data_IF_415092686873
#
_entry.id   IF_415092686873
#
_cell.length_a   1.000
_cell.length_b   1.000
_cell.length_c   1.000
_cell.angle_alpha   90.00
_cell.angle_beta   90.00
_cell.angle_gamma   90.00
#
_symmetry.space_group_name_H-M   'P 1'
#
loop_
_entity.id
_entity.type
_entity.pdbx_description
1 polymer ?
#
# COMPACT_ATOMS: atom_id res chain seq x y z
N UNK A 1 -3.22 1.88 7.73
CA UNK A 1 -4.53 1.31 8.83
C UNK A 1 -3.45 0.69 10.35
N UNK A 2 -2.44 0.22 10.59
CA UNK A 2 -1.60 0.40 12.01
C UNK A 2 -2.33 1.77 12.78
N UNK A 3 -2.78 2.74 12.48
CA UNK A 3 -2.82 3.81 12.75
C UNK A 3 -4.13 3.62 14.07
N UNK A 4 -4.93 2.31 13.69
CA UNK A 4 -5.95 1.87 14.74
C UNK A 4 -5.48 1.45 15.80
N UNK A 5 -4.52 1.02 16.05
CA UNK A 5 -3.71 -0.09 17.03
C UNK A 5 -2.86 1.06 18.23
N UNK A 6 -3.17 2.88 17.42
CA UNK A 6 -2.38 3.50 18.68
C UNK A 6 -3.40 3.67 19.59
N UNK A 7 -3.24 4.12 21.14
CA UNK A 7 -3.61 4.57 22.26
C UNK A 7 -4.96 5.39 22.00
N UNK A 8 -3.92 6.50 20.70
CA UNK A 8 -5.34 7.52 20.31
C UNK A 8 -5.47 7.76 18.77
N UNK A 9 -6.04 6.99 18.46
CA UNK A 9 -5.86 6.74 16.93
C UNK A 9 -6.64 7.83 16.32
N UNK A 10 -5.87 8.68 15.39
CA UNK A 10 -6.15 9.44 14.27
C UNK A 10 -8.05 9.50 13.80
N UNK A 11 -8.44 10.35 14.47
CA UNK A 11 -10.32 10.25 14.32
C UNK A 11 -10.58 10.54 12.97
N UNK A 12 -9.91 10.91 11.95
CA UNK A 12 -9.77 10.83 10.31
C UNK A 12 -9.84 9.54 9.79
N UNK A 13 -8.93 8.83 9.92
CA UNK A 13 -8.74 7.64 9.54
C UNK A 13 -9.97 7.02 9.83
N UNK A 14 -9.87 6.77 11.21
CA UNK A 14 -11.33 5.72 12.19
C UNK A 14 -12.47 6.16 11.24
N UNK A 15 -12.85 7.56 10.93
CA UNK A 15 -14.10 8.02 10.21
C UNK A 15 -13.87 7.06 8.63
N UNK A 16 -12.69 7.60 7.97
CA UNK A 16 -12.43 6.65 6.49
C UNK A 16 -12.85 5.22 6.67
N UNK A 17 -12.12 4.47 7.65
CA UNK A 17 -12.54 3.07 7.65
C UNK A 17 -13.67 2.81 7.57
N UNK A 18 -14.63 3.54 8.38
CA UNK A 18 -16.19 3.48 8.65
C UNK A 18 -17.09 4.07 7.88
N UNK A 19 -16.75 4.43 7.04
CA UNK A 19 -17.32 5.14 5.74
C UNK A 19 -16.90 4.82 4.66
N UNK A 20 -16.06 4.11 4.29
CA UNK A 20 -15.50 3.84 3.14
C UNK A 20 -15.70 2.81 2.49
N UNK A 21 -17.05 2.43 1.36
CA UNK A 21 -17.48 1.25 0.51
C UNK A 21 -15.94 0.31 0.69
N UNK A 22 -16.10 -0.87 0.73
CA UNK A 22 -15.46 -2.24 -0.15
C UNK A 22 -14.01 -1.80 0.26
N UNK A 23 -13.75 -1.73 1.69
CA UNK A 23 -12.10 -1.42 1.55
C UNK A 23 -11.56 -2.99 1.70
N UNK A 24 -10.53 -2.77 1.34
CA UNK A 24 -9.36 -4.42 0.83
C UNK A 24 -8.38 -3.74 1.48
N UNK A 25 -7.51 -4.97 2.33
CA UNK A 25 -6.03 -5.03 2.50
C UNK A 25 -4.78 -5.58 1.36
N UNK A 26 -4.21 -4.90 0.93
CA UNK A 26 -3.31 -5.74 0.11
C UNK A 26 -2.29 -6.84 0.38
N UNK A 27 -1.76 -7.67 0.27
CA UNK A 27 -0.98 -8.75 0.70
C UNK A 27 -0.06 -7.99 1.05
N UNK A 28 0.46 -6.78 0.25
CA UNK A 28 1.76 -6.21 0.69
C UNK A 28 1.86 -5.79 2.13
N UNK A 29 0.68 -5.29 2.49
CA UNK A 29 0.35 -4.65 3.73
C UNK A 29 0.73 -5.35 5.14
N UNK A 30 0.05 -6.80 4.93
CA UNK A 30 0.14 -7.93 5.61
C UNK A 30 1.50 -8.52 6.10
N UNK A 31 2.55 -8.16 4.88
CA UNK A 31 3.85 -8.60 4.74
C UNK A 31 4.29 -7.41 5.75
N UNK A 32 4.33 -6.07 5.58
CA UNK A 32 4.33 -5.17 6.54
C UNK A 32 4.33 -5.22 7.72
N UNK A 33 2.96 -5.24 8.26
CA UNK A 33 2.24 -5.74 9.35
C UNK A 33 3.63 -7.21 10.27
N UNK A 34 3.33 -8.53 9.64
CA UNK A 34 4.00 -9.18 10.08
C UNK A 34 5.54 -8.83 10.14
N UNK A 35 6.23 -8.01 9.38
CA UNK A 35 7.61 -7.79 9.72
C UNK A 35 7.83 -6.94 10.60
N UNK A 36 6.92 -5.51 10.73
CA UNK A 36 6.89 -4.78 11.80
C UNK A 36 6.73 -4.98 13.57
N UNK A 37 5.72 -6.16 13.48
CA UNK A 37 5.33 -7.49 14.72
C UNK A 37 6.72 -8.09 15.20
N UNK A 38 7.29 -8.50 14.12
CA UNK A 38 8.47 -9.64 14.44
C UNK A 38 9.60 -8.67 14.70
N UNK A 39 10.30 -7.38 14.88
CA UNK A 39 11.39 -6.52 14.56
C UNK A 39 10.93 -6.02 15.76
N UNK A 40 9.68 -6.10 16.50
CA UNK A 40 9.25 -5.75 17.53
C UNK A 40 10.04 -6.49 19.02
N UNK A 41 9.52 -7.90 18.36
CA UNK A 41 9.71 -8.92 19.31
C UNK A 41 10.95 -8.99 20.35
N UNK A 42 12.22 -8.51 19.45
CA UNK A 42 13.27 -8.84 20.22
C UNK A 42 13.55 -7.26 20.82
N UNK A 43 12.74 -6.31 20.57
CA UNK A 43 12.83 -4.50 21.50
C UNK A 43 12.08 -4.29 22.11
N UNK A 44 10.82 -4.88 22.07
CA UNK A 44 9.69 -4.08 23.11
C UNK A 44 8.33 -5.38 22.52
N UNK A 45 8.51 -6.72 23.59
CA UNK A 45 7.71 -8.09 23.22
C UNK A 45 6.51 -7.63 23.92
N UNK A 46 5.69 -6.87 24.68
CA UNK A 46 4.91 -6.19 24.86
C UNK A 46 4.39 -5.52 24.04
N UNK A 47 4.50 -4.80 23.44
CA UNK A 47 4.02 -4.37 22.31
C UNK A 47 3.99 -4.71 21.24
N UNK A 48 4.69 -5.71 20.95
CA UNK A 48 4.89 -6.93 20.02
C UNK A 48 3.12 -7.67 19.79
N UNK A 49 2.89 -7.92 20.88
CA UNK A 49 1.67 -8.63 21.67
C UNK A 49 0.44 -7.79 21.11
N UNK A 50 0.48 -6.62 21.63
CA UNK A 50 -0.64 -5.73 21.51
C UNK A 50 -1.01 -5.92 19.43
N UNK A 51 0.41 -5.30 19.38
CA UNK A 51 -0.43 -5.30 17.85
C UNK A 51 -0.53 -6.71 16.99
N UNK A 52 -0.06 -7.45 17.18
CA UNK A 52 -0.43 -8.99 17.23
C UNK A 52 -2.17 -9.05 17.36
N UNK A 53 -2.34 -8.69 18.77
CA UNK A 53 -3.46 -8.79 19.39
C UNK A 53 -4.65 -7.91 18.12
N UNK A 54 -4.18 -6.62 17.98
CA UNK A 54 -4.85 -6.30 16.97
C UNK A 54 -4.72 -6.71 15.73
N UNK A 55 -3.39 -7.06 14.90
CA UNK A 55 -3.88 -7.28 13.55
C UNK A 55 -5.10 -8.89 13.86
N UNK A 56 -4.57 -9.33 14.60
CA UNK A 56 -5.97 -11.02 14.81
C UNK A 56 -7.07 -10.19 14.81
N UNK A 57 -7.93 -9.36 15.31
CA UNK A 57 -8.75 -8.36 15.58
C UNK A 57 -9.16 -7.75 13.85
N UNK A 58 -7.80 -7.36 13.45
CA UNK A 58 -8.39 -6.88 11.84
C UNK A 58 -8.36 -7.77 11.07
N UNK A 59 -7.87 -8.95 11.22
CA UNK A 59 -8.36 -10.26 10.25
C UNK A 59 -9.49 -10.72 10.61
N UNK A 60 -10.00 -11.23 11.53
CA UNK A 60 -11.68 -11.32 12.32
C UNK A 60 -12.25 -10.84 11.85
N UNK A 61 -12.67 -9.07 11.20
CA UNK A 61 -13.42 -8.74 10.26
C UNK A 61 -13.96 -9.22 9.26
N UNK A 62 -13.16 -10.05 8.51
CA UNK A 62 -13.46 -10.21 7.38
C UNK A 62 -12.97 -9.52 6.14
N UNK A 63 -12.36 -8.71 6.57
CA UNK A 63 -12.04 -7.46 5.23
C UNK A 63 -11.22 -8.12 4.48
N UNK A 64 -11.44 -7.72 3.06
CA UNK A 64 -11.40 -8.73 2.34
C UNK A 64 -9.98 -8.42 1.58
N UNK A 65 -8.91 -9.68 1.54
CA UNK A 65 -7.26 -9.48 1.02
C UNK A 65 -7.37 -9.59 -0.44
N UNK A 66 -6.53 -8.70 -0.82
CA UNK A 66 -6.03 -8.42 -2.45
C UNK A 66 -4.61 -9.20 -2.27
N UNK A 67 -5.22 -10.26 -2.74
CA UNK A 67 -3.83 -11.21 -3.23
C UNK A 67 -3.35 -11.25 -4.00
N UNK A 68 -2.05 -11.74 -3.72
CA UNK A 68 -0.82 -11.56 -5.12
C UNK A 68 -1.01 -12.45 -6.11
N UNK A 69 -1.93 -12.27 -7.02
CA UNK A 69 -1.92 -13.13 -8.02
C UNK A 69 -1.03 -12.59 -9.29
N UNK A 70 -0.87 -13.69 -10.30
CA UNK A 70 -0.06 -13.30 -11.55
C UNK A 70 0.32 -12.30 -12.14
N UNK A 71 -0.72 -11.64 -12.50
CA UNK A 71 -1.04 -10.19 -13.18
C UNK A 71 -0.10 -9.15 -11.74
N UNK A 72 -0.81 -9.93 -10.99
CA UNK A 72 0.35 -8.49 -10.02
C UNK A 72 1.70 -8.66 -9.64
N UNK A 73 2.43 -10.08 -9.83
CA UNK A 73 3.85 -10.39 -9.80
C UNK A 73 3.97 -9.49 -10.91
N UNK A 74 3.83 -9.92 -12.16
CA UNK A 74 4.17 -9.33 -13.37
C UNK A 74 4.08 -7.63 -13.71
N UNK A 75 3.26 -6.98 -13.25
CA UNK A 75 2.94 -5.77 -13.14
C UNK A 75 4.23 -5.11 -11.97
N UNK A 76 4.38 -6.23 -11.03
CA UNK A 76 5.36 -5.54 -9.48
C UNK A 76 6.46 -5.49 -10.24
N UNK A 77 7.03 -7.11 -10.81
CA UNK A 77 8.24 -7.09 -12.01
C UNK A 77 8.75 -5.96 -12.61
N UNK A 78 7.59 -5.68 -13.44
CA UNK A 78 7.68 -4.43 -14.65
C UNK A 78 8.37 -2.80 -13.76
N UNK A 79 7.49 -2.65 -12.69
CA UNK A 79 7.78 -1.47 -11.59
C UNK A 79 9.12 -1.61 -10.72
N UNK A 80 9.51 -2.66 -10.30
CA UNK A 80 10.53 -3.13 -9.74
C UNK A 80 11.64 -2.94 -10.96
N UNK A 81 11.97 -2.88 -12.09
CA UNK A 81 12.83 -2.94 -13.18
C UNK A 81 12.73 -1.47 -13.47
N UNK A 82 12.16 -0.83 -13.35
CA UNK A 82 12.23 0.70 -13.45
C UNK A 82 13.01 1.58 -13.00
N UNK A 83 14.40 2.05 -13.68
CA UNK A 83 15.46 2.74 -12.80
C UNK A 83 15.03 3.89 -12.08
N UNK A 84 13.64 4.39 -12.76
CA UNK A 84 13.09 5.82 -12.21
C UNK A 84 12.45 5.56 -10.90
N UNK A 85 12.31 4.16 -10.18
CA UNK A 85 11.32 3.82 -9.12
C UNK A 85 12.66 3.37 -8.02
N UNK A 86 13.79 3.09 -8.64
CA UNK A 86 14.70 2.39 -7.84
C UNK A 86 14.62 2.59 -6.31
N UNK A 87 14.46 3.96 -6.11
CA UNK A 87 14.53 4.27 -4.68
C UNK A 87 13.76 4.26 -4.27
N UNK A 88 12.92 3.26 -4.47
CA UNK A 88 11.93 2.70 -3.41
C UNK A 88 11.63 1.09 -3.34
N UNK A 89 13.17 0.72 -4.11
CA UNK A 89 13.61 -1.27 -4.08
C UNK A 89 14.64 -0.75 -2.74
N UNK A 90 15.76 0.38 -3.08
CA UNK A 90 17.25 0.10 -2.92
C UNK A 90 17.36 1.69 -1.89
N UNK A 91 17.84 0.71 -0.58
CA UNK A 91 17.63 2.09 0.70
C UNK A 91 19.14 2.66 0.34
N UNK A 92 19.05 3.85 0.82
CA UNK A 92 20.89 4.36 1.18
C UNK A 92 21.52 3.65 2.19
N UNK A 93 23.26 3.75 1.72
CA UNK A 93 23.53 3.23 3.12
C UNK A 93 23.23 4.21 4.13
N UNK A 94 23.51 3.51 5.23
CA UNK A 94 23.26 4.20 6.58
C UNK A 94 21.45 4.81 6.94
N UNK A 95 20.19 3.90 5.85
CA UNK A 95 19.00 4.38 6.33
C UNK A 95 18.85 3.31 7.41
N UNK A 96 17.96 4.16 8.27
CA UNK A 96 17.24 3.82 9.57
C UNK A 96 16.35 2.57 9.15
N UNK A 97 15.85 2.45 8.00
CA UNK A 97 14.78 1.62 7.64
C UNK A 97 15.12 0.74 6.27
N UNK A 98 15.13 -0.54 5.72
CA UNK A 98 15.35 -0.96 4.35
C UNK A 98 13.95 -0.75 3.66
N UNK A 99 14.24 -0.30 2.59
CA UNK A 99 13.06 -0.09 1.88
C UNK A 99 13.28 -1.84 1.09
N UNK A 100 11.82 -2.10 0.67
CA UNK A 100 11.47 -3.89 0.18
C UNK A 100 10.56 -4.35 -1.10
N UNK A 101 10.76 -2.82 -1.46
CA UNK A 101 9.50 -2.82 -2.72
C UNK A 101 8.13 -2.75 -2.45
N UNK A 102 7.89 -2.71 -1.22
CA UNK A 102 6.31 -3.00 -1.12
C UNK A 102 5.20 -1.48 -1.35
N UNK A 103 5.67 -0.74 -1.78
CA UNK A 103 4.92 0.39 -1.89
C UNK A 103 4.81 0.07 -3.87
N UNK A 104 5.83 -0.35 -4.38
CA UNK A 104 5.82 -0.93 -5.56
C UNK A 104 4.73 -2.21 -6.00
N UNK A 105 4.57 -2.65 -4.57
CA UNK A 105 3.64 -3.95 -4.41
C UNK A 105 2.50 -3.37 -4.43
N UNK A 106 2.14 -2.57 -3.80
CA UNK A 106 1.16 -1.38 -3.19
C UNK A 106 0.36 -1.37 -4.80
N UNK A 107 0.97 -0.77 -5.43
CA UNK A 107 0.92 -0.01 -7.01
C UNK A 107 0.36 -0.90 -7.57
N UNK A 108 1.18 -2.32 -7.60
CA UNK A 108 0.95 -3.01 -9.28
C UNK A 108 -0.11 -3.20 -8.87
N UNK A 109 -0.95 -3.70 -7.27
CA UNK A 109 -2.24 -4.88 -7.18
C UNK A 109 -3.11 -3.67 -7.12
N UNK A 110 -2.73 -1.95 -6.73
CA UNK A 110 -3.66 -1.01 -7.09
C UNK A 110 -3.99 -0.71 -9.12
N UNK A 111 -2.62 -1.17 -9.79
CA UNK A 111 -3.09 -1.13 -11.16
C UNK A 111 -3.77 -1.91 -11.70
N UNK A 112 -3.52 -2.96 -11.15
CA UNK A 112 -4.46 -4.40 -11.74
C UNK A 112 -5.80 -4.90 -11.34
N UNK A 113 -6.37 -4.30 -9.92
CA UNK A 113 -7.71 -4.34 -9.45
C UNK A 113 -8.05 -2.83 -9.74
N UNK A 114 -7.97 -1.81 -10.43
CA UNK A 114 -8.04 0.00 -10.58
C UNK A 114 -8.53 -0.01 -9.47
N UNK A 115 -8.15 -0.18 -7.94
CA UNK A 115 -8.75 0.35 -6.47
C UNK A 115 -7.68 1.39 -6.58
N UNK A 116 -8.07 2.26 -5.85
CA UNK A 116 -7.57 3.43 -5.22
C UNK A 116 -6.80 3.26 -3.76
N UNK A 117 -5.48 3.82 -4.13
CA UNK A 117 -5.04 3.25 -2.83
C UNK A 117 -4.73 4.71 -1.16
N UNK A 118 -5.80 4.33 -0.60
CA UNK A 118 -5.55 4.85 0.71
C UNK A 118 -4.51 4.98 1.18
N UNK A 119 -3.61 6.15 1.87
CA UNK A 119 -2.07 5.76 2.31
C UNK A 119 -1.53 7.33 3.17
N UNK A 120 -0.91 7.39 3.44
CA UNK A 120 -0.10 8.65 4.48
C UNK A 120 1.32 8.58 4.03
N UNK A 121 1.75 7.88 3.17
CA UNK A 121 3.02 8.07 2.23
C UNK A 121 2.46 8.93 0.93
N UNK A 122 2.61 9.79 0.66
CA UNK A 122 1.74 10.40 -0.75
C UNK A 122 2.57 10.32 -1.67
N UNK A 123 4.07 10.90 -1.51
CA UNK A 123 5.23 11.19 -1.83
C UNK A 123 5.90 10.13 -2.62
N UNK A 124 5.68 8.82 -1.89
CA UNK A 124 6.07 7.67 -3.34
C UNK A 124 5.17 7.11 -3.61
N UNK A 125 4.08 7.22 -3.67
CA UNK A 125 2.70 7.15 -4.72
C UNK A 125 2.95 7.89 -5.75
N UNK A 126 2.80 9.22 -5.56
CA UNK A 126 2.71 10.29 -6.69
C UNK A 126 4.26 10.27 -7.67
N UNK A 127 5.64 9.71 -7.24
CA UNK A 127 6.48 9.31 -8.06
C UNK A 127 5.83 8.21 -9.16
N UNK A 128 5.46 6.97 -8.31
CA UNK A 128 5.01 6.08 -9.15
C UNK A 128 3.82 6.54 -10.08
N UNK A 129 2.80 7.82 -9.82
CA UNK A 129 1.76 7.88 -10.39
C UNK A 129 2.85 8.64 -11.79
N UNK A 130 3.44 9.35 -11.49
CA UNK A 130 4.30 10.05 -12.66
C UNK A 130 4.52 9.14 -14.06
N UNK A 131 4.81 7.76 -13.76
CA UNK A 131 5.37 6.97 -14.74
C UNK A 131 4.18 5.98 -14.97
N UNK A 132 3.59 5.93 -13.84
CA UNK A 132 2.71 4.81 -14.40
C UNK A 132 0.98 4.98 -13.53
N UNK A 133 -0.03 6.25 -14.15
CA UNK A 133 -0.91 6.34 -13.79
C UNK A 133 -1.81 5.38 -13.00
N UNK A 134 -1.74 6.03 -11.47
CA UNK A 134 -2.71 5.21 -10.18
C UNK A 134 -4.03 5.64 -10.70
N UNK A 135 -5.14 4.65 -9.93
CA UNK A 135 -6.35 5.08 -10.28
C UNK A 135 -7.09 5.97 -9.16
N UNK A 136 -6.07 5.76 -8.02
CA UNK A 136 -6.12 7.44 -7.08
C UNK A 136 -5.41 7.36 -6.03
N UNK A 137 -4.98 7.95 -5.84
CA UNK A 137 -3.81 8.28 -3.97
C UNK A 137 -5.25 9.26 -3.11
N UNK A 138 -5.96 8.27 -2.42
CA UNK A 138 -5.85 9.36 -1.30
C UNK A 138 -5.16 9.35 -0.17
N UNK A 139 -5.45 10.48 0.50
CA UNK A 139 -5.01 10.42 2.50
C UNK A 139 -6.11 10.40 3.45
N UNK A 140 -5.87 9.85 3.95
CA UNK A 140 -7.48 9.47 4.87
C UNK A 140 -6.79 10.60 5.93
N UNK A 141 -5.76 10.96 6.29
CA UNK A 141 -5.35 11.81 7.56
C UNK A 141 -6.01 13.18 7.57
N UNK A 142 -6.30 13.73 6.00
CA UNK A 142 -6.49 15.59 5.76
C UNK A 142 -7.56 15.13 5.00
N UNK A 143 -8.18 14.43 4.65
CA UNK A 143 -9.30 13.91 3.83
C UNK A 143 -9.02 14.28 2.43
N UNK A 144 -7.73 14.08 2.07
CA UNK A 144 -7.54 14.93 0.27
C UNK A 144 -6.56 13.60 -1.16
N UNK A 145 -7.68 13.91 -1.66
CA UNK A 145 -7.34 12.97 -3.35
C UNK A 145 -6.27 14.03 -3.41
N UNK A 146 -4.88 13.10 -3.67
CA UNK A 146 -4.02 14.17 -4.79
C UNK A 146 -3.67 13.76 -5.89
N UNK A 147 -3.90 12.35 -6.61
CA UNK A 147 -4.71 11.81 -7.91
C UNK A 147 -5.87 11.20 -7.88
N UNK A 148 -6.60 11.71 -8.72
CA UNK A 148 -7.65 10.45 -9.76
C UNK A 148 -7.03 10.78 -11.32
N UNK A 149 -7.42 9.52 -11.52
CA UNK A 149 -7.56 8.80 -12.80
C UNK A 149 -8.71 9.73 -12.84
N UNK A 150 -9.32 10.49 -13.87
CA UNK A 150 -10.40 10.98 -14.73
C UNK A 150 -11.05 9.78 -15.66
N UNK A 151 -10.32 8.90 -16.07
CA UNK A 151 -10.36 8.19 -17.46
C UNK A 151 -10.83 6.92 -16.79
N UNK A 152 -12.33 6.68 -17.44
CA UNK A 152 -12.84 5.34 -17.38
C UNK A 152 -12.50 4.57 -19.46
N UNK A 153 -11.47 5.28 -19.48
CA UNK A 153 -10.79 4.96 -21.01
C UNK A 153 -9.10 5.01 -21.36
N UNK A 154 -8.56 3.84 -20.97
CA UNK A 154 -7.25 3.74 -21.20
C UNK A 154 -6.52 2.71 -21.68
N UNK A 155 -7.57 1.61 -21.22
CA UNK A 155 -6.19 0.55 -21.55
C UNK A 155 -6.97 -0.39 -22.87
N UNK A 156 -7.41 -0.01 -24.13
CA UNK A 156 -7.41 -0.20 -25.02
C UNK A 156 -6.47 -0.03 -25.84
N UNK A 157 -5.58 1.07 -26.34
CA UNK A 157 -4.47 1.49 -26.55
C UNK A 157 -2.89 0.97 -26.50
N UNK A 158 -2.66 0.26 -25.38
CA UNK A 158 -1.64 -0.33 -25.10
C UNK A 158 -1.28 -1.30 -25.64
N UNK A 159 -2.05 -2.38 -26.46
CA UNK A 159 -2.12 -3.47 -27.01
C UNK A 159 -1.77 -3.10 -28.06
N UNK A 160 -1.53 -2.24 -28.96
CA UNK A 160 -0.83 -2.17 -30.13
C UNK A 160 0.33 -1.21 -30.30
N UNK A 161 1.10 -1.17 -29.30
CA UNK A 161 2.72 -0.49 -29.26
C UNK A 161 3.46 -1.68 -29.38
N UNK A 162 3.42 -3.07 -29.31
CA UNK A 162 4.99 -3.56 -29.31
C UNK A 162 4.82 -4.84 -30.70
N UNK A 163 5.98 -4.79 -31.21
CA UNK A 163 5.88 -5.35 -32.76
C UNK A 163 6.87 -7.13 -32.03
#
# INVERSE_FOLDING_TARGET
>A
MSETSRVKPNPHVLRFIKDAPNLVIPAAAIVEFQQGIMQLCSRDPIKAVRLTTWYQGLIATGMPILETGKDVAEVWGNLAADPRLRNLLVSHPGAKRIRLGQDLHIAAAALVSQLPIATFNVKDFLLINSYYPLPGIYNPQDDTWHARSTSSYALAERSKVFP
#
